data_IF_865056511076
#
_entry.id   IF_865056511076
#
_cell.length_a   1.000
_cell.length_b   1.000
_cell.length_c   1.000
_cell.angle_alpha   90.00
_cell.angle_beta   90.00
_cell.angle_gamma   90.00
#
_symmetry.space_group_name_H-M   'P 1'
#
loop_
_entity.id
_entity.type
_entity.pdbx_description
1 polymer ?
#
# COMPACT_ATOMS: atom_id res chain seq x y z
N UNK A 1 2.42 -4.46 -25.12
CA UNK A 1 3.46 -4.51 -23.80
C UNK A 1 2.79 -5.70 -23.29
N UNK A 2 4.10 -6.77 -23.05
CA UNK A 2 3.69 -7.57 -22.56
C UNK A 2 3.30 -7.90 -21.45
N UNK A 3 2.01 -8.81 -21.40
CA UNK A 3 1.17 -9.49 -20.33
C UNK A 3 1.96 -9.16 -18.86
N UNK A 4 3.65 -10.24 -18.95
CA UNK A 4 4.76 -10.76 -17.91
C UNK A 4 4.59 -8.98 -17.15
N UNK A 5 5.10 -7.53 -17.92
CA UNK A 5 5.62 -6.63 -17.21
C UNK A 5 4.54 -6.31 -16.68
N UNK A 6 2.89 -6.49 -17.22
CA UNK A 6 1.61 -5.38 -16.37
C UNK A 6 1.81 -6.84 -14.84
N UNK A 7 2.00 -8.08 -14.64
CA UNK A 7 1.82 -9.02 -13.69
C UNK A 7 3.07 -8.91 -12.72
N UNK A 8 4.10 -8.24 -13.08
CA UNK A 8 5.59 -8.18 -12.50
C UNK A 8 5.03 -6.87 -12.01
N UNK A 9 4.17 -5.77 -12.19
CA UNK A 9 4.09 -4.51 -11.54
C UNK A 9 3.27 -4.58 -10.85
N UNK A 10 2.19 -5.46 -11.09
CA UNK A 10 1.29 -5.35 -9.85
C UNK A 10 1.32 -6.15 -8.60
N UNK A 11 2.30 -7.22 -8.57
CA UNK A 11 3.03 -8.16 -7.96
C UNK A 11 3.76 -7.43 -6.98
N UNK A 12 4.31 -6.60 -7.60
CA UNK A 12 5.56 -5.77 -6.69
C UNK A 12 4.59 -4.52 -5.90
N UNK A 13 3.56 -3.94 -6.67
CA UNK A 13 2.62 -3.00 -6.05
C UNK A 13 1.92 -3.33 -4.71
N UNK A 14 1.47 -5.23 -4.97
CA UNK A 14 1.30 -5.83 -3.78
C UNK A 14 1.96 -5.77 -2.79
N UNK A 15 2.82 -6.98 -3.13
CA UNK A 15 4.09 -6.55 -1.93
C UNK A 15 4.20 -5.43 -0.97
N UNK A 16 4.64 -4.20 -1.87
CA UNK A 16 4.80 -2.94 -1.02
C UNK A 16 3.50 -2.76 0.07
N UNK A 17 2.57 -2.93 -0.29
CA UNK A 17 1.30 -2.56 -0.25
C UNK A 17 1.19 -3.51 1.33
N UNK A 18 1.66 -4.52 1.40
CA UNK A 18 2.13 -5.63 2.62
C UNK A 18 2.97 -5.33 3.23
N UNK A 19 4.39 -4.62 2.89
CA UNK A 19 5.52 -4.41 3.40
C UNK A 19 5.23 -3.19 4.61
N UNK A 20 4.14 -1.88 3.69
CA UNK A 20 3.93 -1.03 4.30
C UNK A 20 3.20 -0.78 5.26
N UNK A 21 2.17 -1.66 5.57
CA UNK A 21 1.76 -2.30 7.02
C UNK A 21 2.26 -2.62 8.12
N UNK A 22 3.39 -3.26 7.89
CA UNK A 22 4.42 -3.77 8.95
C UNK A 22 5.67 -2.86 9.33
N UNK A 23 6.11 -1.79 8.10
CA UNK A 23 7.10 -0.81 8.37
C UNK A 23 6.57 0.54 8.92
N UNK A 24 7.08 0.84 9.87
CA UNK A 24 6.57 1.82 10.28
C UNK A 24 6.99 2.29 11.85
N UNK A 25 6.80 3.64 12.71
CA UNK A 25 7.63 4.35 13.44
C UNK A 25 7.60 3.33 15.16
N UNK A 26 6.63 2.30 14.88
CA UNK A 26 6.81 1.22 15.52
C UNK A 26 6.76 -0.10 14.73
N UNK A 27 7.75 -0.88 14.74
CA UNK A 27 8.05 -2.22 13.95
C UNK A 27 6.83 -3.34 14.84
N UNK A 28 6.01 -3.61 14.43
CA UNK A 28 4.80 -4.64 15.09
C UNK A 28 5.42 -5.87 15.05
N UNK A 29 5.62 -6.00 15.42
CA UNK A 29 5.99 -7.88 15.81
C UNK A 29 4.74 -8.61 15.70
N UNK A 30 3.95 -9.22 14.75
CA UNK A 30 3.02 -10.07 14.78
C UNK A 30 2.47 -10.79 15.65
N UNK A 31 4.13 -11.41 16.30
CA UNK A 31 3.78 -12.13 17.82
C UNK A 31 3.73 -11.43 19.09
N UNK A 32 3.66 -9.88 19.10
CA UNK A 32 3.38 -9.22 20.37
C UNK A 32 2.35 -7.55 20.39
N UNK A 33 1.06 -8.24 19.61
CA UNK A 33 0.16 -7.32 19.06
C UNK A 33 -0.33 -7.22 20.60
N UNK A 34 -0.01 -5.81 21.39
CA UNK A 34 -0.46 -4.82 22.16
C UNK A 34 -2.12 -4.53 21.48
N UNK A 35 -3.14 -4.22 22.84
CA UNK A 35 -4.30 -3.76 22.11
C UNK A 35 -4.50 -2.36 21.45
N UNK A 36 -3.44 -1.66 22.16
CA UNK A 36 -3.22 -0.23 21.29
C UNK A 36 -2.27 -0.49 20.06
N UNK A 37 -1.37 -1.29 19.99
CA UNK A 37 -0.92 -1.31 18.85
C UNK A 37 -1.88 -2.04 17.30
N UNK A 38 -2.78 -2.81 17.79
CA UNK A 38 -3.41 -3.22 17.04
C UNK A 38 -4.57 -1.91 16.36
N UNK A 39 -4.82 -1.31 17.20
CA UNK A 39 -5.44 -0.21 17.30
C UNK A 39 -4.92 1.16 16.23
N UNK A 40 -4.15 0.98 16.63
CA UNK A 40 -3.17 1.92 15.78
C UNK A 40 -2.67 1.75 14.17
N UNK A 41 -2.69 -0.25 14.43
CA UNK A 41 -3.01 -0.34 12.63
C UNK A 41 -3.72 0.02 12.09
N UNK A 42 -5.49 -0.11 12.81
CA UNK A 42 -6.85 -0.19 12.27
C UNK A 42 -7.16 0.79 11.76
N UNK A 43 -6.47 1.95 12.86
CA UNK A 43 -7.31 3.13 12.75
C UNK A 43 -6.35 4.10 11.71
N UNK A 44 -5.19 3.91 12.00
CA UNK A 44 -4.26 5.30 11.28
C UNK A 44 -3.55 4.48 10.04
N UNK A 45 -2.92 3.38 10.35
CA UNK A 45 -1.88 2.73 9.12
C UNK A 45 -2.33 2.20 8.04
N UNK A 46 -4.00 1.42 7.84
CA UNK A 46 -4.41 0.70 6.95
C UNK A 46 -5.13 2.05 6.37
N UNK A 47 -5.96 3.15 6.96
CA UNK A 47 -6.34 4.30 5.95
C UNK A 47 -5.30 4.91 5.27
N UNK A 48 -4.21 5.36 6.08
CA UNK A 48 -3.18 6.29 4.64
C UNK A 48 -2.81 5.35 4.09
N UNK A 49 -2.23 3.61 3.85
CA UNK A 49 -2.12 3.13 3.16
C UNK A 49 -3.03 3.12 2.07
N UNK A 50 -4.31 2.55 1.93
CA UNK A 50 -5.24 2.70 1.29
C UNK A 50 -5.25 4.33 0.71
N UNK A 51 -5.40 5.15 1.33
CA UNK A 51 -5.55 6.31 0.56
C UNK A 51 -4.32 6.44 -0.23
N UNK A 52 -3.05 6.47 0.08
CA UNK A 52 -1.81 6.49 -0.39
C UNK A 52 -1.85 5.99 -1.98
N UNK A 53 -2.79 4.65 -2.38
CA UNK A 53 -2.88 3.58 -3.25
C UNK A 53 -3.63 4.21 -3.96
N UNK A 54 -5.30 4.50 -3.44
CA UNK A 54 -6.18 4.97 -4.04
C UNK A 54 -5.33 6.49 -5.08
N UNK A 55 -4.75 7.02 -4.41
CA UNK A 55 -4.32 8.70 -4.83
C UNK A 55 -3.18 8.41 -6.10
N UNK A 56 -2.15 6.98 -5.35
CA UNK A 56 -1.14 6.68 -6.51
C UNK A 56 -2.09 6.24 -8.32
N UNK A 57 -3.11 5.68 -8.00
CA UNK A 57 -3.97 5.25 -8.96
C UNK A 57 -4.84 6.38 -9.72
N UNK A 58 -5.60 7.24 -9.06
CA UNK A 58 -5.98 8.41 -9.61
C UNK A 58 -5.07 9.55 -10.49
N UNK A 59 -3.57 9.65 -9.82
CA UNK A 59 -2.69 10.11 -10.69
C UNK A 59 -2.24 9.44 -11.82
N UNK A 60 -2.19 8.08 -11.88
CA UNK A 60 -1.53 7.40 -13.02
C UNK A 60 -2.40 7.43 -14.21
N UNK A 61 -4.08 7.13 -13.44
CA UNK A 61 -4.87 7.40 -14.38
C UNK A 61 -4.98 9.06 -15.02
N UNK A 62 -4.77 9.84 -14.08
CA UNK A 62 -5.71 11.11 -14.85
C UNK A 62 -4.02 11.64 -15.70
N UNK A 63 -2.87 11.29 -15.04
CA UNK A 63 -1.69 11.27 -16.20
C UNK A 63 -1.61 10.60 -17.16
N UNK A 64 -2.60 9.24 -17.78
CA UNK A 64 -2.15 9.10 -19.04
C UNK A 64 -3.30 9.34 -19.43
N UNK A 65 -4.49 9.57 -18.91
CA UNK A 65 -5.55 10.61 -19.81
C UNK A 65 -5.31 11.73 -20.43
N UNK A 66 -4.14 12.84 -19.65
CA UNK A 66 -3.65 14.04 -19.94
C UNK A 66 -2.83 14.01 -21.10
N UNK A 67 -2.03 12.56 -21.20
CA UNK A 67 -1.04 12.36 -22.29
C UNK A 67 -1.11 11.67 -23.24
N UNK A 68 -2.58 11.16 -23.82
CA UNK A 68 -3.03 10.89 -24.70
C UNK A 68 -4.28 12.21 -25.87
#
# INVERSE_FOLDING_TARGET
>A
MSAIKVVILVCISVLIFFLSLFLGPVVINPFNLTAMEKEILLSIRLPRVVVAALMGMALGASGTVLQG
#
